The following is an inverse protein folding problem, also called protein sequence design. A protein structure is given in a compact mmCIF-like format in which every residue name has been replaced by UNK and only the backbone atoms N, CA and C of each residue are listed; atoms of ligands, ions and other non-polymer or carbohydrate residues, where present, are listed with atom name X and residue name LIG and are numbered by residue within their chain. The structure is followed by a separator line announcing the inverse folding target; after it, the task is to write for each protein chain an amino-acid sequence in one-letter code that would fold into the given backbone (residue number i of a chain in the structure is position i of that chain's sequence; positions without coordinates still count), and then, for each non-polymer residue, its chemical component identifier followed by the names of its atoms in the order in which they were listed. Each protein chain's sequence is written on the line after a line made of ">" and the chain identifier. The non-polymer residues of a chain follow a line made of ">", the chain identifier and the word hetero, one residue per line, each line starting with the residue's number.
data_IF_596622786380
#
_entry.id   IF_596622786380
#
_cell.length_a   1.000
_cell.length_b   1.000
_cell.length_c   1.000
_cell.angle_alpha   90.00
_cell.angle_beta   90.00
_cell.angle_gamma   90.00
#
_symmetry.space_group_name_H-M   'P 1'
#
loop_
_entity.id
_entity.type
_entity.pdbx_description
1 polymer ?
#
# COMPACT_ATOMS: atom_id res chain seq x y z
N UNK A 1 14.64 17.71 -12.18
CA UNK A 1 14.14 16.76 -11.48
C UNK A 1 13.11 16.05 -12.48
N UNK A 2 12.69 14.80 -12.48
CA UNK A 2 11.62 14.12 -13.24
C UNK A 2 11.38 12.82 -11.87
N UNK A 3 10.15 12.33 -11.98
CA UNK A 3 9.42 11.29 -11.30
C UNK A 3 8.10 10.77 -12.36
N UNK A 4 8.29 9.51 -12.56
CA UNK A 4 7.66 8.19 -13.06
C UNK A 4 6.84 7.31 -12.12
N UNK A 5 5.73 6.79 -12.37
CA UNK A 5 5.23 5.90 -11.68
C UNK A 5 5.80 4.40 -11.74
N UNK A 6 6.17 3.60 -11.08
CA UNK A 6 6.28 2.12 -11.14
C UNK A 6 5.19 1.17 -11.01
N UNK A 7 5.22 0.41 -11.99
CA UNK A 7 4.30 -0.64 -12.28
C UNK A 7 4.61 -2.21 -12.74
N UNK A 8 4.41 -3.20 -11.42
CA UNK A 8 4.48 -4.08 -10.86
C UNK A 8 3.23 -5.05 -11.02
N UNK A 9 2.19 -4.63 -11.92
CA UNK A 9 0.89 -5.22 -11.77
C UNK A 9 -0.16 -4.49 -12.61
N UNK A 10 -0.51 -5.49 -13.87
CA UNK A 10 -1.37 -5.30 -15.15
C UNK A 10 -2.52 -4.48 -14.62
N UNK A 11 -2.48 -3.42 -14.20
CA UNK A 11 -3.50 -2.62 -14.32
C UNK A 11 -2.89 -1.04 -14.92
N UNK A 12 -4.31 -1.00 -15.08
CA UNK A 12 -3.94 0.57 -16.13
C UNK A 12 -3.84 1.87 -14.77
N UNK A 13 -2.58 2.09 -14.81
CA UNK A 13 -2.16 3.42 -13.98
C UNK A 13 -2.10 4.63 -14.58
N UNK A 14 -1.95 5.32 -14.67
CA UNK A 14 -1.77 7.49 -14.99
C UNK A 14 -0.11 7.08 -15.41
N UNK A 15 0.27 7.06 -16.82
CA UNK A 15 1.22 6.71 -17.36
C UNK A 15 2.34 8.49 -17.35
N UNK A 16 1.36 9.34 -16.57
CA UNK A 16 1.86 10.75 -16.27
C UNK A 16 3.68 11.01 -15.80
N UNK A 17 4.60 11.89 -16.21
CA UNK A 17 5.62 11.91 -15.79
C UNK A 17 5.67 13.27 -15.08
N UNK A 18 5.74 13.88 -13.69
CA UNK A 18 5.90 15.00 -13.20
C UNK A 18 7.39 15.29 -13.25
N UNK A 19 7.79 17.02 -14.03
CA UNK A 19 8.74 17.33 -13.18
C UNK A 19 9.11 18.66 -13.25
N UNK A 20 10.17 18.93 -12.44
CA UNK A 20 10.73 20.32 -11.79
C UNK A 20 12.16 20.55 -12.27
N UNK A 21 11.84 22.01 -12.28
CA UNK A 21 13.09 22.36 -12.72
C UNK A 21 14.35 23.26 -11.37
N UNK A 22 15.35 22.21 -11.28
CA UNK A 22 16.17 22.97 -10.44
C UNK A 22 17.18 23.84 -10.70
N UNK A 23 17.16 25.48 -10.59
CA UNK A 23 17.77 27.11 -10.85
C UNK A 23 18.78 27.13 -9.84
N UNK A 24 19.65 27.17 -10.33
CA UNK A 24 21.09 28.08 -9.10
C UNK A 24 21.01 29.22 -9.73
N UNK A 25 21.19 30.14 -8.36
CA UNK A 25 20.92 31.25 -8.31
C UNK A 25 22.41 31.93 -8.69
N UNK A 26 22.04 33.33 -9.87
CA UNK A 26 23.23 33.28 -10.80
C UNK A 26 23.26 33.25 -12.05
N UNK A 27 22.50 31.86 -12.49
CA UNK A 27 22.31 31.72 -13.79
C UNK A 27 21.14 31.62 -14.74
N UNK A 28 21.59 32.32 -15.79
CA UNK A 28 20.52 32.90 -16.43
C UNK A 28 19.62 31.96 -17.25
N UNK A 29 18.30 32.79 -17.56
CA UNK A 29 16.95 31.80 -17.39
C UNK A 29 16.98 31.03 -19.21
N UNK A 30 18.19 31.52 -19.63
CA UNK A 30 18.59 30.92 -21.00
C UNK A 30 19.13 29.56 -20.89
N UNK A 31 20.25 28.88 -19.67
CA UNK A 31 20.01 28.05 -19.80
C UNK A 31 18.93 26.68 -20.02
N UNK A 32 19.14 25.92 -20.72
CA UNK A 32 17.73 24.37 -20.78
C UNK A 32 18.12 23.84 -19.56
N UNK A 33 17.19 22.94 -18.89
CA UNK A 33 16.81 22.12 -17.98
C UNK A 33 17.12 21.19 -18.81
N UNK A 34 18.15 19.99 -18.34
CA UNK A 34 18.55 19.02 -18.88
C UNK A 34 17.22 17.59 -18.02
N UNK A 35 16.87 16.77 -18.67
CA UNK A 35 15.76 15.66 -17.95
C UNK A 35 16.41 14.86 -18.07
N UNK A 36 16.32 14.38 -16.35
CA UNK A 36 16.89 12.90 -15.59
C UNK A 36 16.78 11.90 -16.93
N UNK A 37 17.57 10.63 -16.68
CA UNK A 37 17.66 9.16 -17.77
C UNK A 37 16.57 8.48 -16.49
N UNK A 38 15.06 8.42 -16.84
CA UNK A 38 14.28 7.50 -15.84
C UNK A 38 14.54 5.82 -15.97
N UNK A 39 14.65 4.70 -15.33
CA UNK A 39 14.31 3.82 -15.18
C UNK A 39 12.73 3.76 -16.13
N UNK A 40 12.73 2.35 -16.79
CA UNK A 40 11.49 1.77 -17.68
C UNK A 40 10.74 1.58 -16.11
N UNK A 41 9.34 1.85 -16.33
CA UNK A 41 7.95 1.66 -15.64
C UNK A 41 7.80 0.43 -14.56
N UNK A 42 8.67 -0.29 -15.39
CA UNK A 42 8.19 -2.21 -15.23
C UNK A 42 9.71 -2.36 -14.53
N UNK A 43 11.16 -1.98 -14.44
CA UNK A 43 12.24 -2.00 -13.91
C UNK A 43 12.10 -2.72 -12.36
N UNK A 44 11.84 -3.32 -12.60
CA UNK A 44 11.45 -4.28 -10.74
C UNK A 44 12.93 -4.33 -10.20
N UNK A 45 14.21 -4.16 -11.08
CA UNK A 45 15.80 -4.69 -10.31
C UNK A 45 16.28 -3.86 -10.04
N UNK A 46 15.95 -1.89 -10.84
CA UNK A 46 15.89 -0.66 -9.99
C UNK A 46 15.57 -0.73 -8.63
N UNK A 47 14.25 -1.34 -8.82
CA UNK A 47 13.51 -0.83 -7.79
C UNK A 47 13.96 -1.17 -6.50
N UNK A 48 14.17 -2.42 -6.21
CA UNK A 48 14.66 -3.73 -5.14
C UNK A 48 16.06 -2.71 -4.78
N UNK A 49 16.93 -2.58 -6.43
CA UNK A 49 18.58 -2.40 -5.30
C UNK A 49 18.03 -0.91 -4.50
N UNK A 50 17.36 0.04 -4.98
CA UNK A 50 17.20 1.37 -4.51
C UNK A 50 16.48 1.22 -2.73
N UNK A 51 15.25 0.21 -2.99
CA UNK A 51 15.00 -0.38 -1.59
C UNK A 51 15.73 -1.11 -1.01
N UNK A 52 17.14 -1.67 -1.57
CA UNK A 52 17.32 -2.55 -0.27
C UNK A 52 18.76 -1.82 0.36
N UNK A 53 18.62 -0.25 0.18
CA UNK A 53 19.63 0.96 0.40
C UNK A 53 19.26 1.39 1.49
N UNK A 54 18.12 1.44 1.88
CA UNK A 54 16.75 1.78 2.86
C UNK A 54 17.48 1.34 4.42
N UNK A 55 18.23 1.95 5.06
CA UNK A 55 18.29 2.13 6.50
C UNK A 55 18.38 3.20 7.35
N UNK A 56 18.24 2.63 8.53
CA UNK A 56 17.98 3.98 9.99
C UNK A 56 19.51 4.33 10.07
N UNK A 57 19.84 6.02 10.52
CA UNK A 57 20.91 6.39 10.54
C UNK A 57 22.08 5.41 11.89
N UNK A 58 21.08 5.41 12.81
CA UNK A 58 21.74 4.70 13.86
C UNK A 58 22.85 5.29 15.18
N UNK A 59 22.92 6.87 15.34
CA UNK A 59 24.10 7.41 15.93
C UNK A 59 24.00 7.40 17.44
N UNK A 60 24.51 7.63 17.96
CA UNK A 60 24.06 7.81 19.72
C UNK A 60 23.28 8.88 19.78
N UNK A 61 23.19 10.18 19.03
CA UNK A 61 21.97 10.98 19.10
C UNK A 61 21.06 10.24 18.49
N UNK A 62 20.88 9.73 17.49
CA UNK A 62 19.35 9.14 17.11
C UNK A 62 19.80 7.43 16.71
N UNK A 63 19.21 7.14 17.88
CA UNK A 63 19.34 5.24 17.60
C UNK A 63 18.44 4.82 17.18
N UNK A 64 18.93 3.37 16.65
CA UNK A 64 17.98 2.98 16.39
C UNK A 64 17.17 1.78 17.14
N UNK A 65 15.92 2.07 17.48
CA UNK A 65 15.28 1.54 18.68
C UNK A 65 14.31 0.51 17.90
N UNK A 66 15.11 -1.24 17.56
CA UNK A 66 14.69 -2.06 17.11
C UNK A 66 13.88 -2.87 17.98
N UNK A 67 12.52 -3.06 17.72
CA UNK A 67 11.46 -4.13 18.99
C UNK A 67 12.10 -5.25 18.73
N UNK A 68 13.32 -6.42 19.41
CA UNK A 68 13.11 -7.73 19.54
C UNK A 68 12.51 -8.82 20.20
N UNK A 69 11.50 -8.62 21.01
CA UNK A 69 10.24 -9.42 21.20
C UNK A 69 8.85 -9.16 20.42
N UNK A 70 8.69 -10.22 19.63
CA UNK A 70 7.78 -10.44 19.27
C UNK A 70 6.30 -10.52 20.02
N UNK A 71 5.02 -9.77 20.28
CA UNK A 71 3.96 -10.73 21.05
C UNK A 71 3.05 -11.12 19.68
N UNK A 72 2.71 -10.36 18.97
CA UNK A 72 1.87 -10.80 18.00
C UNK A 72 2.34 -10.55 16.54
N UNK A 73 2.13 -11.61 16.01
CA UNK A 73 2.51 -11.76 14.59
C UNK A 73 1.28 -11.75 13.88
N UNK A 74 1.33 -10.53 12.70
CA UNK A 74 0.62 -10.30 11.72
C UNK A 74 0.79 -10.75 10.50
N UNK A 75 -0.14 -11.70 9.35
CA UNK A 75 0.61 -11.60 8.22
C UNK A 75 -0.71 -11.21 7.05
N UNK A 76 -0.66 -10.17 6.33
CA UNK A 76 -1.22 -9.47 5.55
C UNK A 76 -1.35 -9.40 3.86
N UNK A 77 -2.33 -10.54 3.38
CA UNK A 77 -2.45 -10.70 2.14
C UNK A 77 -3.21 -9.35 1.71
N UNK A 78 -1.96 -9.03 0.65
CA UNK A 78 -2.67 -7.33 -0.23
C UNK A 78 -2.99 -7.55 -1.66
N UNK A 79 -4.13 -7.56 -2.01
CA UNK A 79 -4.70 -7.80 -3.58
C UNK A 79 -5.49 -7.33 -4.09
N UNK A 80 -5.64 -7.08 -5.45
CA UNK A 80 -6.65 -6.93 -6.29
C UNK A 80 -7.78 -7.27 -6.24
N UNK A 81 -9.21 -6.51 -5.67
CA UNK A 81 -10.38 -7.84 -5.60
C UNK A 81 -11.08 -7.19 -6.89
N UNK A 82 -12.68 -7.79 -7.05
CA UNK A 82 -13.08 -7.55 -8.15
C UNK A 82 -14.51 -8.08 -7.66
N UNK A 83 -15.59 -6.88 -7.45
CA UNK A 83 -16.49 -7.37 -6.71
C UNK A 83 -17.97 -6.57 -7.84
N UNK A 84 -18.88 -7.65 -7.62
CA UNK A 84 -20.18 -6.88 -8.50
C UNK A 84 -20.28 -5.52 -7.99
N UNK A 85 -20.64 -4.43 -9.44
CA UNK A 85 -21.32 -4.10 -9.10
C UNK A 85 -22.20 -3.27 -10.73
N UNK A 86 -23.56 -3.41 -9.81
CA UNK A 86 -24.57 -3.33 -11.04
C UNK A 86 -24.53 -1.75 -11.71
N UNK A 87 -23.81 -0.46 -11.32
CA UNK A 87 -23.65 0.65 -11.62
C UNK A 87 -22.36 1.07 -12.49
N UNK A 88 -21.97 0.18 -12.29
CA UNK A 88 -20.21 0.67 -12.52
C UNK A 88 -19.98 -0.35 -14.20
N UNK A 89 -19.27 0.71 -14.71
CA UNK A 89 -18.78 0.36 -15.84
C UNK A 89 -18.53 -1.60 -16.37
N UNK A 90 -18.37 -1.34 -17.42
CA UNK A 90 -18.56 -3.41 -17.19
C UNK A 90 -19.37 -4.40 -15.93
N UNK A 91 -20.17 -3.93 -15.27
CA UNK A 91 -20.66 -4.65 -13.77
C UNK A 91 -19.73 -5.01 -12.80
N UNK A 92 -18.63 -4.49 -12.98
CA UNK A 92 -17.59 -4.82 -11.95
C UNK A 92 -17.20 -3.73 -11.37
N UNK A 93 -16.54 -3.53 -9.92
CA UNK A 93 -15.63 -2.58 -9.71
C UNK A 93 -14.28 -3.21 -8.92
N UNK A 94 -12.92 -2.64 -9.38
CA UNK A 94 -12.02 -3.10 -8.74
C UNK A 94 -11.76 -2.38 -8.03
N UNK A 95 -11.52 -3.54 -6.32
CA UNK A 95 -11.27 -2.88 -5.35
C UNK A 95 -10.02 -3.44 -4.72
N UNK A 96 -9.47 -3.17 -4.09
CA UNK A 96 -8.26 -3.40 -2.84
C UNK A 96 -8.72 -3.83 -1.52
N UNK A 97 -7.76 -5.23 -1.28
CA UNK A 97 -8.73 -5.64 -0.06
C UNK A 97 -6.85 -6.25 0.98
N UNK A 98 -7.32 -6.02 2.35
CA UNK A 98 -5.93 -6.59 3.09
C UNK A 98 -7.31 -7.86 3.72
N UNK A 99 -6.42 -9.33 3.63
CA UNK A 99 -6.77 -10.11 4.01
C UNK A 99 -8.24 -10.70 3.61
N UNK A 100 -8.40 -10.15 2.26
CA UNK A 100 -9.77 -10.79 1.27
C UNK A 100 -10.79 -10.00 1.77
N UNK A 101 -10.63 -8.59 2.53
CA UNK A 101 -11.26 -7.92 2.95
C UNK A 101 -11.04 -6.46 2.59
N UNK A 102 -12.35 -5.95 1.44
CA UNK A 102 -12.37 -4.35 1.37
C UNK A 102 -12.78 -3.76 2.39
N UNK A 103 -11.86 -2.55 2.63
CA UNK A 103 -12.42 -1.35 3.70
C UNK A 103 -13.72 -0.67 2.86
N UNK A 104 -14.70 -0.10 3.67
CA UNK A 104 -15.76 0.58 3.14
C UNK A 104 -15.52 1.87 4.20
N UNK A 105 -15.57 2.61 3.63
CA UNK A 105 -15.46 4.19 4.47
C UNK A 105 -16.83 4.47 5.08
N UNK A 106 -16.76 4.49 6.60
CA UNK A 106 -18.12 4.24 7.16
C UNK A 106 -18.33 6.23 7.04
N UNK A 107 -19.97 5.97 7.20
CA UNK A 107 -20.47 7.98 7.41
C UNK A 107 -20.20 8.70 8.74
N UNK A 108 -19.92 7.93 9.89
CA UNK A 108 -19.29 8.28 10.81
C UNK A 108 -17.79 7.94 11.11
N UNK A 109 -16.53 9.46 11.38
CA UNK A 109 -15.63 8.74 11.92
C UNK A 109 -15.42 7.78 12.69
N UNK A 110 -14.43 7.31 12.45
CA UNK A 110 -14.09 5.72 13.53
C UNK A 110 -13.65 5.85 14.59
N UNK A 111 -12.84 7.33 14.90
CA UNK A 111 -12.40 7.90 16.07
C UNK A 111 -13.67 8.28 16.77
N UNK A 112 -14.55 9.05 16.31
CA UNK A 112 -15.70 9.57 16.98
C UNK A 112 -16.63 7.84 17.31
N UNK A 113 -16.61 6.93 16.46
CA UNK A 113 -17.49 5.81 16.87
C UNK A 113 -16.81 5.27 18.24
N UNK A 114 -15.86 5.43 17.73
CA UNK A 114 -14.97 4.79 19.22
C UNK A 114 -15.06 5.28 20.61
N UNK A 115 -14.79 6.82 20.07
CA UNK A 115 -14.40 7.51 21.63
C UNK A 115 -16.31 7.72 22.27
N UNK A 116 -17.07 7.74 22.04
CA UNK A 116 -18.56 7.74 22.06
C UNK A 116 -18.89 6.23 22.07
N UNK A 117 -18.90 5.16 21.88
CA UNK A 117 -18.86 3.76 21.77
C UNK A 117 -20.11 3.78 20.81
N UNK A 118 -20.00 4.52 19.90
CA UNK A 118 -21.23 4.26 18.81
C UNK A 118 -21.49 3.17 18.42
N UNK A 119 -22.48 2.07 18.64
CA UNK A 119 -22.79 0.71 17.59
C UNK A 119 -22.77 0.90 16.34
N UNK A 120 -22.47 -0.68 15.65
CA UNK A 120 -22.69 -0.55 14.15
C UNK A 120 -21.64 0.64 13.36
N UNK A 121 -20.80 0.42 13.80
CA UNK A 121 -19.89 1.79 13.07
C UNK A 121 -19.09 1.16 12.25
N UNK A 122 -18.59 0.24 13.20
CA UNK A 122 -16.93 -0.86 13.06
C UNK A 122 -17.20 -2.40 13.71
N UNK A 123 -16.34 -2.86 13.19
CA UNK A 123 -16.27 -4.36 13.94
C UNK A 123 -15.14 -4.17 14.23
N UNK A 124 -14.66 -4.80 15.30
CA UNK A 124 -13.55 -5.46 15.98
C UNK A 124 -12.70 -6.69 15.14
N UNK A 125 -13.37 -7.73 14.72
CA UNK A 125 -12.64 -8.51 14.39
C UNK A 125 -12.02 -8.81 12.55
N UNK A 126 -10.82 -7.63 12.79
CA UNK A 126 -9.97 -7.75 11.72
C UNK A 126 -9.09 -9.47 11.81
N UNK A 127 -8.71 -10.13 10.96
CA UNK A 127 -8.04 -11.20 11.04
C UNK A 127 -6.60 -11.16 10.66
N UNK A 128 -6.21 -11.59 11.77
CA UNK A 128 -4.25 -11.58 11.81
C UNK A 128 -3.87 -11.63 10.74
N UNK A 129 -4.68 -12.94 10.06
CA UNK A 129 -3.68 -13.58 8.86
C UNK A 129 -5.33 -14.13 7.82
N UNK A 130 -4.95 -14.26 6.52
CA UNK A 130 -5.63 -14.46 5.45
C UNK A 130 -6.76 -15.68 6.35
N UNK A 131 -8.45 -15.76 5.97
CA UNK A 131 -9.29 -16.80 6.27
C UNK A 131 -8.90 -17.95 5.35
N UNK A 132 -8.19 -18.03 4.08
CA UNK A 132 -7.69 -18.93 2.93
C UNK A 132 -7.03 -19.00 2.89
N UNK A 133 -5.68 -19.50 3.01
CA UNK A 133 -4.33 -20.00 2.36
C UNK A 133 -4.16 -20.51 0.70
N UNK A 134 -3.60 -19.52 0.18
CA UNK A 134 -3.57 -19.89 -1.08
C UNK A 134 -2.07 -19.65 -1.65
N UNK A 135 -1.24 -20.48 -2.77
CA UNK A 135 0.04 -19.71 -3.56
C UNK A 135 -0.30 -17.89 -3.69
N UNK A 136 -0.03 -17.83 -3.06
CA UNK A 136 -0.26 -15.74 -3.28
C UNK A 136 1.12 -14.95 -4.25
N UNK A 137 1.58 -15.67 -4.86
CA UNK A 137 1.94 -15.44 -5.62
C UNK A 137 2.63 -16.04 -7.01
N UNK A 138 1.75 -16.89 -7.08
CA UNK A 138 1.45 -18.26 -8.25
C UNK A 138 0.93 -17.70 -9.44
N UNK A 139 1.32 -17.89 -10.89
CA UNK A 139 1.02 -17.38 -11.95
C UNK A 139 0.88 -18.97 -12.43
N UNK A 140 -0.45 -19.08 -13.29
CA UNK A 140 -1.73 -17.99 -13.24
C UNK A 140 -2.46 -17.68 -11.72
N UNK A 141 -2.74 -16.83 -11.74
CA UNK A 141 -3.67 -16.84 -10.03
C UNK A 141 -4.89 -17.61 -10.28
N UNK A 142 -4.55 -18.46 -9.22
CA UNK A 142 -5.79 -19.67 -9.19
C UNK A 142 -6.81 -19.27 -7.72
N UNK A 143 -6.49 -17.86 -7.29
CA UNK A 143 -7.22 -16.99 -5.72
C UNK A 143 -8.84 -16.85 -6.55
N UNK A 144 -9.98 -16.75 -6.07
CA UNK A 144 -11.07 -15.64 -5.95
C UNK A 144 -10.56 -14.45 -5.67
N UNK A 145 -10.93 -13.34 -6.91
CA UNK A 145 -10.78 -12.24 -6.76
C UNK A 145 -11.77 -11.72 -5.63
N UNK A 146 -12.92 -12.13 -5.67
CA UNK A 146 -14.27 -11.53 -5.12
C UNK A 146 -13.62 -11.93 -3.41
N UNK A 147 -14.11 -10.39 -2.87
CA UNK A 147 -13.74 -9.58 -1.80
C UNK A 147 -15.25 -9.66 -0.75
N UNK A 148 -14.51 -9.90 0.22
CA UNK A 148 -15.59 -9.37 1.52
C UNK A 148 -15.37 -8.31 1.91
N UNK A 149 -16.68 -7.36 1.80
CA UNK A 149 -16.48 -5.77 2.36
C UNK A 149 -17.22 -5.46 3.44
N UNK A 150 -15.88 -4.74 3.66
CA UNK A 150 -16.44 -3.87 5.44
C UNK A 150 -15.49 -3.41 6.18
N UNK A 151 -16.31 -2.27 7.43
CA UNK A 151 -15.28 -1.44 7.94
C UNK A 151 -14.95 -2.57 9.18
N UNK A 152 -13.50 -3.15 9.04
CA UNK A 152 -13.10 -3.92 10.49
C UNK A 152 -11.48 -4.03 10.58
N UNK A 153 -11.45 -3.64 12.05
CA UNK A 153 -10.70 -3.24 12.76
C UNK A 153 -9.80 -4.05 13.39
N UNK A 154 -8.61 -3.70 13.65
CA UNK A 154 -7.75 -4.52 14.03
C UNK A 154 -7.18 -3.33 15.56
N UNK A 155 -7.46 -4.29 16.91
CA UNK A 155 -7.04 -4.08 18.43
C UNK A 155 -5.72 -4.24 18.06
N UNK A 156 -4.44 -2.73 18.50
CA UNK A 156 -3.34 -3.70 18.77
C UNK A 156 -3.07 -3.02 20.24
N UNK A 157 -2.57 -3.98 21.19
CA UNK A 157 -1.89 -3.74 22.36
C UNK A 157 -0.76 -4.24 22.84
N UNK A 158 -0.54 -4.72 21.99
CA UNK A 158 1.43 -5.04 22.36
C UNK A 158 2.23 -5.17 20.91
N UNK A 159 3.26 -5.47 21.31
CA UNK A 159 4.73 -5.84 20.40
C UNK A 159 4.35 -6.50 18.91
N UNK A 160 4.17 -5.28 18.12
CA UNK A 160 3.43 -6.30 16.63
C UNK A 160 4.90 -6.54 15.80
N UNK A 161 5.07 -7.69 15.16
CA UNK A 161 6.03 -7.81 13.95
C UNK A 161 4.56 -8.32 12.45
N UNK A 162 4.52 -7.45 11.29
CA UNK A 162 3.40 -7.18 10.43
C UNK A 162 4.16 -7.24 8.83
N UNK A 163 3.69 -8.98 8.82
CA UNK A 163 4.18 -9.10 7.35
C UNK A 163 2.93 -9.16 6.13
N UNK A 164 3.23 -7.98 5.49
CA UNK A 164 2.36 -8.08 3.96
C UNK A 164 3.15 -8.69 3.01
N UNK A 165 2.19 -9.45 2.25
CA UNK A 165 2.45 -9.82 1.57
C UNK A 165 1.60 -9.61 0.14
N UNK A 166 2.04 -9.48 -1.38
CA UNK A 166 1.37 -9.32 -2.50
C UNK A 166 1.02 -9.96 -3.32
#
# INVERSE_FOLDING_TARGET
>A
MAASPFMDAPVSVDNKTATAILQYKGVPNTVIPILPKLPSPNDTSFALDYNGKLRSLNTPNFPALVPLKVDRRLFYTIGLGINACPTCVNGTNLAASINNITFIMPKIALLKAHYFNLPGVFRTDFPDRPPKAFNYTGVPLTANLGTSTGTRLLRVNNRISSKFNR
#
